data_IF_006362311624
#
_entry.id   IF_006362311624
#
_cell.length_a   1.000
_cell.length_b   1.000
_cell.length_c   1.000
_cell.angle_alpha   90.00
_cell.angle_beta   90.00
_cell.angle_gamma   90.00
#
_symmetry.space_group_name_H-M   'P 1'
#
loop_
_entity.id
_entity.type
_entity.pdbx_description
1 polymer ?
#
# COMPACT_ATOMS: atom_id res chain seq x y z
N UNK A 1 -0.28 21.26 8.05
CA UNK A 1 0.88 22.11 8.55
C UNK A 1 2.00 21.55 8.31
N UNK A 2 1.78 20.32 8.35
CA UNK A 2 3.22 19.70 7.83
C UNK A 2 3.44 18.81 6.94
N UNK A 3 4.28 18.17 5.52
CA UNK A 3 4.52 18.37 4.94
C UNK A 3 5.80 17.06 4.83
N UNK A 4 5.47 15.52 4.68
CA UNK A 4 6.99 14.70 4.74
C UNK A 4 6.93 13.91 3.18
N UNK A 5 8.23 13.95 2.72
CA UNK A 5 8.65 13.28 1.67
C UNK A 5 9.00 12.07 2.23
N UNK A 6 8.15 10.59 1.68
CA UNK A 6 8.95 9.55 1.86
C UNK A 6 8.93 8.65 3.07
N UNK A 7 9.27 7.67 3.58
CA UNK A 7 9.21 7.22 4.36
C UNK A 7 10.36 6.75 5.34
N UNK A 8 11.74 7.29 5.09
CA UNK A 8 13.01 7.56 5.12
C UNK A 8 13.73 5.92 5.10
N UNK A 9 13.55 5.48 4.23
CA UNK A 9 13.86 3.61 3.51
C UNK A 9 14.18 4.77 1.63
N UNK A 10 15.64 4.02 2.01
CA UNK A 10 16.00 5.09 0.68
C UNK A 10 16.15 4.44 -0.37
N UNK A 11 15.60 3.46 -0.71
CA UNK A 11 15.49 2.13 -1.51
C UNK A 11 13.85 2.76 -2.18
N UNK A 12 13.05 2.96 -1.03
CA UNK A 12 11.64 3.40 -1.69
C UNK A 12 11.78 4.97 -1.87
N UNK A 13 12.34 5.28 -0.91
CA UNK A 13 12.52 6.64 -1.36
C UNK A 13 13.29 7.45 -2.62
N UNK A 14 13.96 6.94 -2.76
CA UNK A 14 14.82 7.04 -4.00
C UNK A 14 13.84 7.06 -5.69
N UNK A 15 12.51 6.08 -5.54
CA UNK A 15 11.54 6.03 -6.49
C UNK A 15 10.34 6.95 -6.47
N UNK A 16 10.30 7.89 -5.34
CA UNK A 16 9.87 9.26 -4.93
C UNK A 16 8.30 8.87 -4.83
N UNK A 17 7.94 7.77 -4.11
CA UNK A 17 6.88 6.86 -4.37
C UNK A 17 5.38 7.20 -2.97
N UNK A 18 6.36 8.09 -1.92
CA UNK A 18 4.97 8.10 -0.40
C UNK A 18 5.39 10.17 -0.27
N UNK A 19 4.14 10.72 -0.23
CA UNK A 19 4.29 11.85 0.54
C UNK A 19 2.95 11.92 1.35
N UNK A 20 3.39 12.40 2.50
CA UNK A 20 2.30 12.71 3.59
C UNK A 20 2.22 14.01 4.08
N UNK A 21 1.02 14.64 4.28
CA UNK A 21 0.47 15.97 4.72
C UNK A 21 0.04 15.83 6.13
N UNK A 22 0.78 16.41 7.39
CA UNK A 22 0.25 16.41 8.48
C UNK A 22 -0.79 17.77 8.96
N UNK A 23 -2.01 17.06 9.05
CA UNK A 23 -3.08 18.49 9.70
C UNK A 23 -2.91 18.37 11.36
N UNK A 24 -3.86 19.22 11.68
CA UNK A 24 -3.96 19.12 13.00
C UNK A 24 -4.76 17.57 14.00
N UNK A 25 -6.32 17.17 13.10
CA UNK A 25 -6.65 16.25 13.84
C UNK A 25 -6.45 14.82 13.29
N UNK A 26 -5.69 14.56 11.72
CA UNK A 26 -5.66 13.46 10.87
C UNK A 26 -4.29 13.59 9.90
N UNK A 27 -3.82 12.71 9.51
CA UNK A 27 -2.97 13.07 8.12
C UNK A 27 -3.32 11.91 6.90
N UNK A 28 -3.14 12.48 5.84
CA UNK A 28 -3.33 12.23 4.50
C UNK A 28 -2.15 11.78 3.99
N UNK A 29 -1.84 10.18 3.09
CA UNK A 29 -0.90 10.00 3.28
C UNK A 29 -1.24 9.29 1.14
N UNK A 30 -0.28 9.82 0.12
CA UNK A 30 -0.69 9.89 -0.81
C UNK A 30 0.83 8.09 -1.15
N UNK A 31 0.65 6.77 -1.64
CA UNK A 31 1.45 6.02 -2.19
C UNK A 31 1.29 5.60 -3.28
N UNK A 32 2.30 5.21 -3.82
CA UNK A 32 2.03 4.71 -5.28
C UNK A 32 3.24 3.26 -5.36
N UNK A 33 2.64 2.30 -5.37
CA UNK A 33 2.93 0.88 -4.78
C UNK A 33 3.75 0.65 -6.45
N UNK A 34 5.01 -0.02 -6.56
CA UNK A 34 5.59 -0.37 -7.54
C UNK A 34 4.67 -1.22 -8.05
N UNK A 35 4.73 -1.78 -9.62
CA UNK A 35 4.15 -2.98 -10.29
C UNK A 35 5.07 -4.12 -10.53
N UNK A 36 4.67 -5.02 -10.81
CA UNK A 36 5.27 -6.15 -11.09
C UNK A 36 5.57 -6.49 -12.76
N UNK A 37 6.29 -5.91 -13.36
CA UNK A 37 6.27 -5.69 -14.75
C UNK A 37 7.30 -6.99 -15.14
N UNK A 38 8.29 -7.16 -14.19
CA UNK A 38 8.73 -8.25 -14.68
C UNK A 38 9.47 -8.98 -13.14
N UNK A 39 10.70 -9.96 -13.33
CA UNK A 39 10.71 -10.83 -11.92
C UNK A 39 11.50 -9.57 -11.00
N UNK A 40 12.15 -8.98 -11.45
CA UNK A 40 12.74 -8.27 -10.90
C UNK A 40 12.13 -7.07 -10.16
N UNK A 41 11.22 -6.61 -10.43
CA UNK A 41 10.33 -5.34 -10.35
C UNK A 41 9.27 -6.67 -9.62
N UNK A 42 8.71 -7.31 -9.74
CA UNK A 42 8.01 -8.28 -8.79
C UNK A 42 8.80 -8.30 -7.31
N UNK A 43 9.80 -8.91 -7.43
CA UNK A 43 10.51 -9.15 -5.99
C UNK A 43 10.62 -7.43 -5.48
N UNK A 44 10.99 -6.85 -6.18
CA UNK A 44 11.41 -5.15 -5.62
C UNK A 44 9.63 -5.36 -4.92
N UNK A 45 8.43 -5.03 -5.78
CA UNK A 45 6.91 -4.96 -5.02
C UNK A 45 6.94 -5.67 -3.70
N UNK A 46 7.16 -6.92 -3.85
CA UNK A 46 7.02 -8.25 -2.76
C UNK A 46 8.14 -7.64 -1.32
N UNK A 47 8.77 -6.54 -1.46
CA UNK A 47 9.99 -6.08 -0.50
C UNK A 47 9.45 -4.91 -0.28
N UNK A 48 8.89 -3.66 -0.85
CA UNK A 48 8.29 -3.12 -1.06
C UNK A 48 7.27 -3.14 0.00
N UNK A 49 6.26 -4.25 0.42
CA UNK A 49 4.63 -4.28 0.99
C UNK A 49 5.07 -4.78 2.37
N UNK A 50 6.34 -5.62 2.06
CA UNK A 50 6.86 -5.51 3.61
C UNK A 50 7.64 -4.48 4.39
N UNK A 51 8.23 -3.72 3.57
CA UNK A 51 8.56 -2.85 4.49
C UNK A 51 7.70 -1.35 4.55
N UNK A 52 6.85 -1.20 3.95
CA UNK A 52 5.61 -0.46 4.18
C UNK A 52 4.98 -0.74 5.02
N UNK A 53 4.41 -2.16 5.28
CA UNK A 53 3.70 -2.63 6.35
C UNK A 53 4.56 -1.87 7.84
N UNK A 54 5.77 -2.61 7.45
CA UNK A 54 6.12 -1.86 9.30
C UNK A 54 6.45 -0.59 9.26
N UNK A 55 6.54 0.42 8.55
CA UNK A 55 6.43 1.55 8.44
C UNK A 55 5.44 2.31 8.75
N UNK A 56 3.97 1.44 8.46
CA UNK A 56 2.52 1.74 8.57
C UNK A 56 2.16 1.80 10.05
N UNK A 57 3.09 0.42 10.49
CA UNK A 57 2.43 0.50 11.93
C UNK A 57 3.52 0.90 12.82
N UNK A 58 4.94 1.28 12.37
CA UNK A 58 5.12 2.51 13.61
C UNK A 58 4.71 3.90 13.42
N UNK A 59 4.44 4.18 12.04
CA UNK A 59 4.16 5.28 12.49
C UNK A 59 2.73 5.37 12.94
N UNK A 60 1.99 4.43 13.14
CA UNK A 60 0.33 4.74 13.50
C UNK A 60 0.94 4.92 14.83
N UNK A 61 1.28 4.39 15.52
CA UNK A 61 1.92 4.87 17.34
C UNK A 61 1.70 6.89 17.25
N UNK A 62 2.37 7.12 16.33
CA UNK A 62 2.43 8.94 16.84
C UNK A 62 0.80 8.97 16.10
N UNK A 63 0.50 9.06 14.89
CA UNK A 63 -0.25 9.24 13.89
C UNK A 63 -1.69 8.44 13.66
N UNK A 64 -2.28 8.06 15.17
CA UNK A 64 -3.36 7.62 14.30
C UNK A 64 -4.47 7.28 13.70
N UNK A 65 -4.76 8.71 13.12
CA UNK A 65 -5.78 8.89 12.52
C UNK A 65 -5.20 9.05 11.12
N UNK A 66 -4.82 8.14 10.48
CA UNK A 66 -4.23 8.46 9.01
C UNK A 66 -5.41 7.53 7.64
N UNK A 67 -5.23 8.28 6.74
CA UNK A 67 -5.59 8.00 5.43
C UNK A 67 -4.97 7.74 4.33
N UNK A 68 -5.35 6.61 3.96
CA UNK A 68 -3.74 6.20 2.64
C UNK A 68 -4.67 5.94 1.50
N UNK A 69 -4.30 6.80 0.45
CA UNK A 69 -4.80 6.71 -1.05
C UNK A 69 -3.71 6.36 -1.80
N UNK A 70 -4.28 6.08 -2.98
CA UNK A 70 -3.33 5.92 -4.21
C UNK A 70 -3.33 5.42 -5.09
N UNK A 71 -2.03 4.60 -5.67
CA UNK A 71 -2.53 3.35 -6.59
C UNK A 71 -1.25 2.21 -5.68
N UNK A 72 -2.50 1.21 -5.30
CA UNK A 72 -1.83 0.25 -4.66
C UNK A 72 -1.24 -0.76 -5.88
N UNK A 73 -1.76 -1.18 -6.90
CA UNK A 73 -1.31 -2.22 -7.89
C UNK A 73 -1.70 -3.41 -7.31
N UNK A 74 -2.59 -3.46 -6.57
CA UNK A 74 -2.94 -4.90 -6.34
C UNK A 74 -4.64 -4.44 -6.13
N UNK A 75 -5.52 -6.09 -7.14
CA UNK A 75 -6.84 -6.41 -6.63
C UNK A 75 -7.07 -6.42 -4.90
N UNK A 76 -7.88 -6.47 -4.18
CA UNK A 76 -7.98 -7.40 -3.49
C UNK A 76 -8.51 -8.70 -3.20
N UNK A 77 -10.00 -8.44 -4.13
CA UNK A 77 -10.49 -9.79 -4.15
C UNK A 77 -11.37 -10.13 -5.49
N UNK A 78 -12.00 -10.92 -5.50
CA UNK A 78 -12.42 -11.10 -6.81
C UNK A 78 -13.31 -9.94 -7.54
N UNK A 79 -13.84 -9.27 -6.70
CA UNK A 79 -14.87 -8.29 -7.54
C UNK A 79 -14.08 -7.24 -7.78
N UNK A 80 -13.18 -7.13 -7.54
CA UNK A 80 -12.24 -6.03 -7.58
C UNK A 80 -11.60 -6.06 -9.08
N UNK A 81 -11.53 -7.51 -9.57
CA UNK A 81 -10.87 -7.53 -11.39
C UNK A 81 -11.68 -7.73 -12.05
N UNK A 82 -11.58 -7.95 -13.10
CA UNK A 82 -11.99 -8.63 -14.33
C UNK A 82 -11.23 -10.25 -14.64
N UNK A 83 -12.45 -10.73 -14.90
CA UNK A 83 -11.55 -11.83 -15.15
C UNK A 83 -10.94 -12.47 -14.03
N UNK A 84 -11.15 -12.96 -12.53
CA UNK A 84 -10.16 -13.43 -11.96
C UNK A 84 -9.36 -14.80 -11.42
N UNK A 85 -10.42 -15.93 -12.12
CA UNK A 85 -9.35 -17.14 -12.65
C UNK A 85 -9.07 -16.91 -13.74
N UNK A 86 -8.75 -16.13 -14.78
CA UNK A 86 -7.56 -15.72 -15.52
C UNK A 86 -6.72 -15.27 -15.08
N UNK A 87 -6.73 -14.58 -14.14
CA UNK A 87 -5.36 -13.59 -13.57
C UNK A 87 -4.89 -13.49 -12.23
N UNK A 88 -5.46 -15.07 -11.73
CA UNK A 88 -4.99 -15.22 -10.23
C UNK A 88 -3.30 -15.60 -10.15
N UNK A 89 -2.71 -15.65 -11.73
CA UNK A 89 -1.80 -15.93 -11.38
C UNK A 89 -0.70 -14.74 -11.67
N UNK A 90 -1.46 -13.72 -12.26
CA UNK A 90 -0.73 -12.11 -12.79
C UNK A 90 -0.85 -11.24 -11.78
N UNK A 91 0.73 -10.44 -12.01
CA UNK A 91 0.98 -9.52 -10.77
C UNK A 91 -0.18 -8.65 -10.61
N UNK A 92 -0.37 -8.21 -9.78
CA UNK A 92 -1.58 -7.69 -9.02
C UNK A 92 -2.80 -8.12 -8.74
N UNK A 93 -2.89 -9.63 -8.50
CA UNK A 93 -3.88 -10.54 -8.09
C UNK A 93 -3.02 -11.75 -7.78
N UNK A 94 -1.74 -11.96 -7.35
CA UNK A 94 -1.37 -12.87 -6.97
C UNK A 94 -1.63 -12.88 -5.56
N UNK A 95 -1.89 -14.48 -5.01
CA UNK A 95 -2.00 -14.89 -3.86
C UNK A 95 -1.45 -13.76 -2.56
N UNK A 96 -0.37 -14.18 -2.77
CA UNK A 96 0.22 -13.45 -1.80
C UNK A 96 0.09 -11.72 -1.84
N UNK A 97 0.28 -10.92 -2.94
CA UNK A 97 -0.30 -9.79 -2.73
C UNK A 97 -1.51 -9.34 -2.16
N UNK A 98 -2.92 -10.09 -2.62
CA UNK A 98 -3.73 -10.34 -2.13
C UNK A 98 -4.27 -10.80 -0.89
N UNK A 99 -3.14 -11.46 0.00
CA UNK A 99 -3.30 -12.00 1.53
C UNK A 99 -1.92 -10.57 2.60
N UNK A 100 -0.96 -9.63 1.75
CA UNK A 100 -0.74 -8.60 2.33
C UNK A 100 -2.30 -7.54 2.50
N UNK A 101 -3.22 -7.31 1.46
CA UNK A 101 -3.95 -6.33 1.73
C UNK A 101 -4.84 -7.00 2.56
N UNK A 102 -5.17 -8.10 2.94
CA UNK A 102 -5.59 -8.48 3.92
C UNK A 102 -5.03 -8.43 5.70
N UNK A 103 -4.06 -8.76 5.09
CA UNK A 103 -3.46 -8.25 6.56
C UNK A 103 -2.84 -7.04 7.24
N UNK A 104 -3.26 -6.03 6.32
CA UNK A 104 -2.86 -4.86 6.15
C UNK A 104 -4.00 -3.96 6.67
N UNK A 105 -5.18 -4.41 5.71
CA UNK A 105 -6.53 -3.95 6.26
C UNK A 105 -7.01 -4.29 7.87
N UNK A 106 -6.62 -5.64 8.23
CA UNK A 106 -6.80 -6.10 9.26
C UNK A 106 -5.88 -5.78 10.61
N UNK A 107 -5.04 -4.81 10.02
CA UNK A 107 -3.91 -4.31 11.23
C UNK A 107 -4.79 -3.20 11.86
N UNK A 108 -6.09 -2.99 11.50
CA UNK A 108 -6.42 -1.16 12.04
C UNK A 108 -7.10 -0.53 11.05
N UNK A 109 -7.17 -1.15 9.57
CA UNK A 109 -7.54 0.09 8.27
C UNK A 109 -8.81 -0.36 8.05
N UNK A 110 -9.33 0.61 7.52
CA UNK A 110 -11.21 0.32 6.50
C UNK A 110 -10.71 0.59 4.80
N UNK A 111 -11.02 -0.73 4.51
CA UNK A 111 -11.33 -0.47 2.90
C UNK A 111 -12.53 0.53 2.82
N UNK A 112 -12.35 1.92 2.52
CA UNK A 112 -13.81 2.71 2.89
C UNK A 112 -14.31 2.94 1.54
N UNK A 113 -13.38 2.05 0.34
CA UNK A 113 -14.43 1.98 -0.74
C UNK A 113 -15.54 0.74 -0.66
N UNK A 114 -15.30 -0.28 -0.08
CA UNK A 114 -15.85 -1.63 0.06
C UNK A 114 -16.64 -1.50 0.96
N UNK A 115 -16.62 -0.46 2.08
CA UNK A 115 -17.07 -0.71 3.55
C UNK A 115 -18.49 0.16 3.14
N UNK A 116 -18.76 0.92 2.05
CA UNK A 116 -19.90 1.62 1.51
C UNK A 116 -20.84 0.76 0.88
#
# INVERSE_FOLDING_TARGET
KNVEYGCGIEKIDFEGRIIRADYDNYSVMSVYFPSGSNPLRQAFKMQFLDLFYQYIQELKKSIPNLIISGDYNICHTAIDIHNPQRNKNTSGFLPEERDWVTKFIASGFVDSFRHL
#
